data_IF_373568740022
#
_entry.id   IF_373568740022
#
_cell.length_a   1.000
_cell.length_b   1.000
_cell.length_c   1.000
_cell.angle_alpha   90.00
_cell.angle_beta   90.00
_cell.angle_gamma   90.00
#
_symmetry.space_group_name_H-M   'P 1'
#
loop_
_entity.id
_entity.type
_entity.pdbx_description
1 polymer ?
#
# COMPACT_ATOMS: atom_id res chain seq x y z
N UNK A 1 -17.24 -2.38 -22.17
CA UNK A 1 -16.16 -2.02 -23.36
C UNK A 1 -15.21 -1.36 -22.59
N UNK A 2 -15.13 -1.06 -21.36
CA UNK A 2 -14.07 -0.64 -20.46
C UNK A 2 -13.54 -1.50 -19.69
N UNK A 3 -14.19 -2.66 -19.22
CA UNK A 3 -13.85 -4.21 -18.67
C UNK A 3 -13.22 -4.86 -19.43
N UNK A 4 -13.50 -5.16 -20.60
CA UNK A 4 -12.97 -5.76 -21.20
C UNK A 4 -11.56 -5.09 -22.02
N UNK A 5 -11.08 -3.91 -22.22
CA UNK A 5 -9.97 -3.04 -22.09
C UNK A 5 -9.46 -3.33 -20.99
N UNK A 6 -9.76 -3.29 -19.62
CA UNK A 6 -9.22 -3.58 -18.51
C UNK A 6 -8.19 -4.94 -18.90
N UNK A 7 -9.32 -6.18 -18.82
CA UNK A 7 -8.95 -7.53 -19.16
C UNK A 7 -7.59 -7.63 -20.16
N UNK A 8 -7.32 -6.94 -21.05
CA UNK A 8 -6.18 -7.09 -21.96
C UNK A 8 -4.99 -6.84 -21.15
N UNK A 9 -5.02 -6.01 -20.37
CA UNK A 9 -3.99 -5.52 -19.80
C UNK A 9 -3.43 -6.67 -18.79
N UNK A 10 -2.24 -6.99 -18.68
CA UNK A 10 -1.76 -8.40 -18.14
C UNK A 10 -1.58 -8.01 -16.53
N UNK A 11 -2.10 -9.00 -15.77
CA UNK A 11 -2.42 -8.85 -14.57
C UNK A 11 -0.78 -8.52 -13.97
N UNK A 12 0.67 -8.25 -14.40
CA UNK A 12 1.72 -7.89 -13.48
C UNK A 12 1.93 -6.51 -14.64
N UNK A 13 1.47 -6.13 -15.47
CA UNK A 13 1.94 -5.15 -15.93
C UNK A 13 1.28 -3.73 -15.61
N UNK A 14 2.23 -3.42 -14.61
CA UNK A 14 2.12 -1.97 -14.23
C UNK A 14 1.95 -0.68 -14.53
N UNK A 15 2.86 -0.61 -15.89
CA UNK A 15 2.67 0.45 -17.00
C UNK A 15 1.39 0.29 -17.68
N UNK A 16 0.80 -0.77 -17.96
CA UNK A 16 -0.34 -0.37 -18.49
C UNK A 16 -1.64 0.00 -17.66
N UNK A 17 -1.29 -0.67 -16.35
CA UNK A 17 -2.48 0.08 -15.63
C UNK A 17 -2.22 1.02 -15.27
N UNK A 18 -1.21 1.86 -15.33
CA UNK A 18 -1.01 3.37 -14.62
C UNK A 18 -1.37 4.18 -15.79
N UNK A 19 -1.58 3.97 -17.30
CA UNK A 19 -2.05 3.89 -18.48
C UNK A 19 -3.40 3.92 -18.55
N UNK A 20 -3.81 2.80 -17.78
CA UNK A 20 -5.01 2.69 -17.91
C UNK A 20 -6.28 3.95 -17.16
N UNK A 21 -5.47 3.87 -15.66
CA UNK A 21 -5.95 5.04 -14.40
C UNK A 21 -5.45 6.47 -15.34
N UNK A 22 -4.63 6.96 -15.91
CA UNK A 22 -4.32 8.14 -16.07
C UNK A 22 -5.63 8.31 -17.17
N UNK A 23 -5.48 7.82 -18.19
CA UNK A 23 -6.82 7.71 -19.33
C UNK A 23 -7.75 7.43 -19.26
N UNK A 24 -8.08 6.78 -18.55
CA UNK A 24 -9.56 6.48 -17.56
C UNK A 24 -10.10 7.47 -16.60
N UNK A 25 -9.11 7.88 -16.10
CA UNK A 25 -9.00 9.17 -14.50
C UNK A 25 -9.53 10.19 -14.95
N UNK A 26 -9.65 10.70 -16.68
CA UNK A 26 -9.56 11.71 -16.91
C UNK A 26 -11.33 11.74 -17.49
N UNK A 27 -11.86 10.95 -17.26
CA UNK A 27 -13.41 10.96 -17.46
C UNK A 27 -14.34 10.24 -16.50
N UNK A 28 -13.66 9.21 -16.01
CA UNK A 28 -14.30 8.05 -14.69
C UNK A 28 -14.10 9.20 -13.37
N UNK A 29 -15.01 9.46 -12.50
CA UNK A 29 -14.28 9.52 -10.99
C UNK A 29 -13.55 9.07 -10.63
N UNK A 30 -13.02 9.20 -9.55
CA UNK A 30 -11.38 8.81 -9.12
C UNK A 30 -12.46 7.25 -8.38
N UNK A 31 -12.67 7.32 -7.80
CA UNK A 31 -13.68 6.43 -6.94
C UNK A 31 -14.83 5.41 -7.64
N UNK A 32 -14.34 5.83 -8.98
CA UNK A 32 -15.00 4.24 -10.03
C UNK A 32 -14.85 3.37 -9.77
N UNK A 33 -15.27 2.15 -9.71
CA UNK A 33 -14.86 0.48 -9.14
C UNK A 33 -14.19 -0.30 -10.05
N UNK A 34 -13.62 0.27 -11.26
CA UNK A 34 -12.80 -0.01 -12.04
C UNK A 34 -11.43 0.84 -11.99
N UNK A 35 -11.45 1.73 -11.32
CA UNK A 35 -9.94 2.34 -11.01
C UNK A 35 -9.92 2.51 -9.85
N UNK A 36 -10.69 1.98 -8.58
CA UNK A 36 -10.52 1.41 -7.45
C UNK A 36 -9.67 0.22 -7.63
N UNK A 37 -10.24 -0.68 -8.53
CA UNK A 37 -9.62 -2.07 -8.96
C UNK A 37 -8.16 -2.30 -9.32
N UNK A 38 -8.14 -0.99 -10.15
CA UNK A 38 -6.88 -1.15 -11.14
C UNK A 38 -6.03 -0.60 -9.85
N UNK A 39 -6.12 0.88 -8.90
CA UNK A 39 -5.73 1.14 -7.86
C UNK A 39 -4.89 0.26 -6.82
N UNK A 40 -6.20 -1.00 -6.59
CA UNK A 40 -5.90 -1.89 -5.43
C UNK A 40 -4.86 -2.88 -6.14
N UNK A 41 -5.01 -3.31 -7.78
CA UNK A 41 -3.74 -3.71 -8.16
C UNK A 41 -2.26 -3.40 -8.31
N UNK A 42 -2.02 -2.17 -8.52
CA UNK A 42 -0.89 -1.19 -8.20
C UNK A 42 -0.47 -1.04 -6.63
N UNK A 43 -1.25 -1.26 -6.12
CA UNK A 43 -0.63 -1.34 -4.59
C UNK A 43 -0.06 -2.83 -3.81
N UNK A 44 -0.46 -3.69 -5.06
CA UNK A 44 0.17 -5.20 -4.78
C UNK A 44 1.15 -5.12 -5.32
N UNK A 45 1.44 -4.60 -6.30
CA UNK A 45 2.12 -5.23 -7.46
C UNK A 45 3.53 -4.09 -7.04
N UNK A 46 3.60 -3.07 -7.05
CA UNK A 46 4.59 -2.28 -6.35
C UNK A 46 5.20 -2.45 -5.28
N UNK A 47 6.72 -2.90 -5.76
CA UNK A 47 7.62 -3.81 -4.46
C UNK A 47 7.37 -5.44 -4.60
N UNK A 48 6.47 -6.16 -5.27
CA UNK A 48 6.78 -7.15 -5.31
C UNK A 48 6.67 -7.87 -6.48
N UNK A 49 6.69 -7.38 -7.69
CA UNK A 49 7.20 -8.15 -9.13
C UNK A 49 8.59 -7.46 -9.81
N UNK A 50 9.25 -8.41 -10.20
CA UNK A 50 10.25 -8.11 -10.95
C UNK A 50 10.26 -6.38 -12.32
N UNK A 51 11.34 -5.81 -11.94
CA UNK A 51 11.30 -4.46 -12.50
C UNK A 51 10.84 -3.68 -11.29
N UNK A 52 9.99 -4.18 -10.22
CA UNK A 52 9.37 -3.10 -9.42
C UNK A 52 9.59 -3.33 -7.98
N UNK A 53 10.30 -4.40 -7.70
CA UNK A 53 11.05 -4.57 -6.32
C UNK A 53 10.77 -3.56 -5.08
N UNK A 54 10.96 -3.89 -4.12
CA UNK A 54 11.26 -2.69 -3.15
C UNK A 54 12.26 -1.75 -3.26
N UNK A 55 13.74 -2.76 -3.48
CA UNK A 55 14.82 -2.11 -3.67
C UNK A 55 14.96 -1.10 -5.03
N UNK A 56 14.50 -1.62 -5.90
CA UNK A 56 14.09 -0.93 -7.05
C UNK A 56 13.22 0.33 -7.35
N UNK A 57 12.41 0.92 -6.48
CA UNK A 57 11.44 1.25 -6.39
C UNK A 57 11.89 2.55 -6.67
N UNK A 58 12.15 3.73 -7.60
CA UNK A 58 12.05 4.74 -7.28
C UNK A 58 11.47 6.20 -5.87
N UNK A 59 11.91 7.05 -5.85
CA UNK A 59 11.30 7.61 -4.73
C UNK A 59 10.17 8.00 -5.57
N UNK A 60 9.59 8.08 -6.39
CA UNK A 60 8.65 8.65 -7.44
C UNK A 60 7.62 7.21 -7.31
N UNK A 61 8.28 6.39 -7.54
CA UNK A 61 7.07 5.02 -7.45
C UNK A 61 7.05 4.82 -5.71
N UNK A 62 7.55 5.21 -4.94
CA UNK A 62 7.56 4.74 -3.63
C UNK A 62 5.89 5.65 -2.83
N UNK A 63 6.23 7.09 -3.30
CA UNK A 63 5.20 7.79 -3.13
C UNK A 63 3.73 8.13 -4.22
N UNK A 64 4.07 7.31 -5.69
CA UNK A 64 2.71 6.54 -6.36
C UNK A 64 2.10 5.78 -5.43
N UNK A 65 2.80 4.83 -4.85
CA UNK A 65 2.38 3.17 -3.76
C UNK A 65 2.01 3.80 -2.81
N UNK A 66 2.42 4.97 -1.80
CA UNK A 66 2.04 5.76 -0.96
C UNK A 66 0.18 6.15 -1.41
N UNK A 67 0.21 7.14 -1.86
CA UNK A 67 -0.94 7.72 -2.70
C UNK A 67 -1.91 6.65 -3.17
N UNK A 68 -1.87 5.61 -3.23
CA UNK A 68 -2.79 4.79 -4.05
C UNK A 68 -3.08 3.81 -2.64
N UNK A 69 -2.60 3.69 -2.05
CA UNK A 69 -2.75 3.12 -0.46
C UNK A 69 -3.77 3.85 0.09
N UNK A 70 -3.50 5.36 0.47
CA UNK A 70 -4.53 6.46 0.86
C UNK A 70 -5.63 6.52 0.08
N UNK A 71 -5.55 6.50 -1.36
CA UNK A 71 -6.76 6.71 -1.86
C UNK A 71 -8.06 5.52 -1.47
N UNK A 72 -7.26 4.22 -1.49
CA UNK A 72 -7.88 2.99 -1.70
C UNK A 72 -8.41 3.45 0.17
N UNK A 73 -7.53 3.64 1.07
CA UNK A 73 -7.84 3.46 2.51
C UNK A 73 -9.15 4.64 2.88
N UNK A 74 -9.29 5.75 1.84
CA UNK A 74 -10.32 7.10 2.28
C UNK A 74 -11.76 6.04 1.52
N UNK A 75 -11.63 5.36 0.47
CA UNK A 75 -13.12 4.81 0.09
C UNK A 75 -13.54 3.60 1.03
N UNK A 76 -12.34 2.64 1.39
CA UNK A 76 -12.65 1.37 1.80
C UNK A 76 -13.24 1.70 4.00
N UNK A 77 -12.42 2.65 4.22
CA UNK A 77 -13.01 3.64 5.68
C UNK A 77 -14.66 3.80 5.59
N UNK A 78 -15.27 3.98 4.54
CA UNK A 78 -16.62 4.72 4.02
C UNK A 78 -17.46 3.30 3.59
N UNK A 79 -16.95 2.36 2.72
CA UNK A 79 -17.74 1.28 2.49
C UNK A 79 -17.79 0.22 3.47
N UNK A 80 -16.83 -0.03 4.38
CA UNK A 80 -16.40 -1.05 4.90
C UNK A 80 -15.76 -0.73 6.08
N UNK A 81 -16.63 0.75 6.94
CA UNK A 81 -15.58 0.99 7.87
C UNK A 81 -15.51 0.04 9.36
N UNK A 82 -15.62 -1.54 9.22
CA UNK A 82 -15.16 -2.62 10.26
C UNK A 82 -14.07 -3.15 9.96
N UNK A 83 -13.69 -3.79 10.33
CA UNK A 83 -12.33 -4.85 10.90
C UNK A 83 -12.35 -5.44 9.33
N UNK A 84 -12.18 -5.21 8.06
CA UNK A 84 -11.90 -5.79 6.52
C UNK A 84 -10.67 -6.10 6.17
N UNK A 85 -10.70 -7.12 5.71
CA UNK A 85 -9.22 -7.69 5.25
C UNK A 85 -8.57 -7.04 4.34
N UNK A 86 -9.25 -6.16 3.44
CA UNK A 86 -9.30 -5.20 2.38
C UNK A 86 -8.32 -4.18 3.33
N UNK A 87 -8.70 -3.72 4.44
CA UNK A 87 -8.46 -2.38 5.29
C UNK A 87 -6.78 -2.86 5.60
N UNK A 88 -6.94 -4.10 6.20
CA UNK A 88 -5.59 -4.54 6.88
C UNK A 88 -4.64 -4.71 5.76
N UNK A 89 -5.11 -5.39 4.92
CA UNK A 89 -4.10 -4.79 3.83
C UNK A 89 -3.53 -4.10 3.34
N UNK A 90 -4.42 -2.95 3.33
CA UNK A 90 -3.81 -1.74 2.53
C UNK A 90 -2.81 -0.98 3.10
N UNK A 91 -3.44 -1.22 4.32
CA UNK A 91 -2.51 -0.85 5.63
C UNK A 91 -0.95 -1.47 5.65
N UNK A 92 -1.02 -2.50 5.27
CA UNK A 92 0.69 -3.18 5.53
C UNK A 92 1.16 -2.73 4.28
N UNK A 93 0.53 -2.66 2.59
CA UNK A 93 1.33 -2.55 2.09
C UNK A 93 1.66 -0.90 2.24
N UNK A 94 0.78 0.25 2.79
CA UNK A 94 1.27 1.43 2.99
C UNK A 94 2.56 1.81 3.76
N UNK A 95 2.73 0.67 4.73
CA UNK A 95 3.78 1.01 6.04
C UNK A 95 4.83 0.83 5.18
N UNK A 96 5.30 0.60 4.08
CA UNK A 96 6.34 0.43 3.49
C UNK A 96 7.25 0.88 2.50
N UNK A 97 6.34 2.12 2.08
CA UNK A 97 7.17 3.24 1.27
C UNK A 97 7.40 4.12 1.83
N UNK A 98 6.16 4.39 3.24
CA UNK A 98 6.11 5.48 4.27
C UNK A 98 7.89 5.01 5.19
N UNK A 99 8.08 3.55 5.47
CA UNK A 99 9.55 3.76 6.54
C UNK A 99 10.47 3.75 5.28
N UNK A 100 10.57 3.28 4.44
CA UNK A 100 11.36 3.65 3.37
C UNK A 100 11.81 5.32 3.27
N UNK A 101 10.79 5.70 3.04
CA UNK A 101 11.08 7.05 2.71
C UNK A 101 11.55 7.71 3.93
N UNK A 102 10.56 7.52 5.03
CA UNK A 102 11.44 7.98 6.23
C UNK A 102 13.15 7.87 6.72
N UNK A 103 13.24 6.89 6.52
CA UNK A 103 14.44 6.25 6.65
C UNK A 103 15.68 6.90 5.61
N UNK A 104 15.27 6.96 3.99
CA UNK A 104 16.17 8.37 3.63
C UNK A 104 16.29 9.07 3.63
N UNK A 105 14.97 9.66 4.19
CA UNK A 105 15.21 11.53 4.40
C UNK A 105 16.18 11.67 5.42
N UNK A 106 15.86 11.01 6.67
CA UNK A 106 16.88 11.09 7.75
C UNK A 106 18.06 10.52 7.37
N UNK A 107 18.78 9.62 6.24
CA UNK A 107 19.89 9.38 6.14
C UNK A 107 20.40 10.69 5.60
N UNK A 108 19.79 10.98 4.42
CA UNK A 108 20.24 12.38 3.86
C UNK A 108 20.33 13.79 4.28
N UNK A 109 19.80 13.51 6.09
CA UNK A 109 20.10 14.75 6.73
C UNK A 109 18.78 16.10 5.98
N UNK A 110 17.69 15.29 5.65
CA UNK A 110 16.37 16.11 5.33
C UNK A 110 15.23 16.35 6.65
N UNK A 111 15.54 15.31 7.39
CA UNK A 111 14.55 15.20 8.50
C UNK A 111 15.57 14.86 9.88
N UNK A 112 14.97 15.73 10.82
CA UNK A 112 15.56 15.23 11.91
C UNK A 112 15.16 14.27 12.47
N UNK A 113 15.96 13.57 14.01
CA UNK A 113 15.38 12.57 14.57
C UNK A 113 14.09 13.00 15.41
N UNK A 114 13.30 14.03 15.43
CA UNK A 114 12.01 14.34 16.13
C UNK A 114 11.02 13.88 14.76
N UNK A 115 11.44 14.19 13.45
CA UNK A 115 10.41 14.02 12.40
C UNK A 115 10.61 12.57 12.11
N UNK A 116 11.92 11.78 12.20
CA UNK A 116 11.80 10.41 12.11
C UNK A 116 10.80 9.53 12.77
N UNK A 117 10.72 9.99 14.33
CA UNK A 117 10.21 9.11 15.11
C UNK A 117 8.67 9.68 15.06
N UNK A 118 8.38 10.76 14.74
CA UNK A 118 6.87 10.88 14.06
C UNK A 118 6.40 10.14 13.10
N UNK A 119 6.69 9.94 12.12
CA UNK A 119 6.57 8.89 11.01
C UNK A 119 6.84 7.47 11.02
N UNK A 120 8.23 7.25 11.95
CA UNK A 120 7.69 5.72 12.35
C UNK A 120 6.65 5.37 13.73
N UNK A 121 6.24 6.47 14.52
CA UNK A 121 4.58 6.04 14.75
C UNK A 121 3.67 5.99 14.15
N UNK A 122 3.48 6.16 12.54
CA UNK A 122 2.59 6.77 11.87
C UNK A 122 2.69 4.98 11.32
N UNK A 123 4.11 4.71 10.64
CA UNK A 123 3.98 3.04 10.57
C UNK A 123 3.81 2.27 11.33
N UNK A 124 4.44 2.46 12.71
CA UNK A 124 4.25 1.79 13.57
C UNK A 124 2.05 1.39 14.02
N UNK A 125 1.65 2.58 14.10
CA UNK A 125 -0.25 2.29 14.02
C UNK A 125 -0.69 1.78 12.93
N UNK A 126 -0.14 1.93 11.74
CA UNK A 126 -0.57 1.36 10.71
C UNK A 126 -0.05 -0.47 10.71
N UNK A 127 0.79 -0.85 11.09
CA UNK A 127 1.29 -2.47 11.31
C UNK A 127 0.62 -2.83 12.58
N UNK A 128 0.11 -2.31 13.53
CA UNK A 128 -0.95 -2.51 14.43
C UNK A 128 -1.99 -2.94 14.01
N UNK A 129 -2.60 -1.79 13.26
CA UNK A 129 -4.15 -1.86 12.87
C UNK A 129 -3.84 -2.95 12.11
N UNK A 130 -3.10 -3.30 10.85
CA UNK A 130 -2.75 -4.03 10.01
C UNK A 130 -2.85 -5.81 10.71
N UNK A 131 -2.02 -5.63 11.56
CA UNK A 131 -1.81 -7.30 12.57
C UNK A 131 -3.48 -7.41 13.06
N UNK A 132 -3.76 -6.13 14.10
CA UNK A 132 -5.17 -6.40 14.67
C UNK A 132 -6.19 -6.85 13.88
N UNK A 133 -6.07 -6.20 12.73
CA UNK A 133 -7.35 -6.73 11.97
C UNK A 133 -7.34 -8.53 10.82
N UNK A 134 -5.99 -8.76 10.46
CA UNK A 134 -5.81 -9.92 9.72
C UNK A 134 -5.23 -11.43 10.93
N UNK A 135 -5.38 -11.15 11.96
CA UNK A 135 -5.18 -11.56 12.99
C UNK A 135 -6.21 -12.55 13.38
N UNK A 136 -7.37 -11.83 12.81
CA UNK A 136 -8.86 -12.24 12.95
C UNK A 136 -8.65 -13.80 11.86
N UNK A 137 -8.06 -13.50 10.72
CA UNK A 137 -7.91 -14.82 9.56
C UNK A 137 -7.49 -15.99 10.57
N UNK A 138 -8.19 -17.19 9.54
CA UNK A 138 -7.80 -18.66 10.04
C UNK A 138 -5.89 -18.72 9.97
N UNK A 139 -5.39 -19.34 10.30
CA UNK A 139 -3.92 -19.58 10.33
C UNK A 139 -3.84 -20.45 8.65
N UNK A 140 -2.75 -19.96 8.56
CA UNK A 140 -2.35 -20.62 6.90
C UNK A 140 -3.26 -19.87 5.60
N UNK A 141 -4.12 -19.04 6.28
CA UNK A 141 -4.18 -18.01 4.76
C UNK A 141 -3.13 -16.91 4.43
N UNK A 142 -2.80 -16.34 3.45
CA UNK A 142 -2.22 -15.10 3.31
C UNK A 142 -2.18 -14.49 4.21
N UNK A 143 -3.77 -14.04 4.72
CA UNK A 143 -3.72 -12.58 5.11
C UNK A 143 -3.58 -12.50 6.90
N UNK A 144 -3.39 -14.54 7.55
CA UNK A 144 -2.42 -14.31 8.86
C UNK A 144 -1.63 -14.08 8.83
N UNK A 145 -1.05 -14.75 7.55
CA UNK A 145 1.09 -14.60 7.21
C UNK A 145 0.91 -13.36 7.19
N UNK A 146 0.35 -12.08 7.13
CA UNK A 146 0.71 -10.69 6.57
C UNK A 146 0.29 -10.38 8.14
N UNK A 147 -0.34 -10.67 8.94
CA UNK A 147 -0.74 -10.61 10.38
C UNK A 147 0.75 -10.84 11.18
N UNK A 148 1.47 -12.41 10.62
CA UNK A 148 2.69 -12.58 11.42
C UNK A 148 4.10 -11.64 10.96
N UNK A 149 3.86 -11.33 10.06
CA UNK A 149 5.04 -10.23 9.23
C UNK A 149 4.92 -8.78 9.64
N UNK A 150 3.17 -8.36 9.99
CA UNK A 150 3.28 -7.10 10.73
C UNK A 150 3.69 -7.16 11.81
N UNK A 151 3.52 -8.27 12.72
CA UNK A 151 3.88 -8.51 14.07
C UNK A 151 5.34 -8.64 14.22
N UNK A 152 6.14 -8.97 13.28
CA UNK A 152 7.74 -9.56 13.38
C UNK A 152 8.22 -8.07 13.05
N UNK A 153 7.82 -6.95 11.92
CA UNK A 153 8.02 -5.94 11.88
C UNK A 153 8.08 -4.79 13.05
N UNK A 154 6.73 -5.14 13.82
CA UNK A 154 6.60 -4.21 14.73
C UNK A 154 7.64 -4.46 15.84
N UNK A 155 8.12 -5.95 15.98
CA UNK A 155 9.46 -6.16 17.60
C UNK A 155 10.28 -5.52 16.73
N UNK A 156 11.05 -5.63 15.39
CA UNK A 156 12.32 -5.47 14.76
C UNK A 156 12.50 -4.13 14.67
N UNK A 157 10.87 -2.84 14.76
CA UNK A 157 11.30 -1.58 15.13
C UNK A 157 11.34 -1.11 16.42
N UNK A 158 11.36 -2.04 17.87
CA UNK A 158 10.63 -1.62 18.89
C UNK A 158 10.41 -0.04 18.90
N UNK A 159 10.50 0.03 20.38
CA UNK A 159 9.40 1.21 20.70
C UNK A 159 10.25 2.56 20.02
N UNK A 160 9.05 3.50 19.40
CA UNK A 160 9.42 4.66 19.00
C UNK A 160 9.02 6.07 19.94
#
# INVERSE_FOLDING_TARGET
QLSQQLETIGGNDVDGLETFLRVQGAVLHDNHYLLLSVKHSLCELYGKIEGFLIPQLSREQLKRKETLCRDLLEVVDQLEPGLSRLRGTIMYEMHVPLLIEAGQLFQGGVIQRAELRRRLKEVQRLLKESERILALEPEGTQEHGIAEAARDALKNMGDV
#
